data_IF_497967793029
#
_entry.id   IF_497967793029
#
_cell.length_a   1.000
_cell.length_b   1.000
_cell.length_c   1.000
_cell.angle_alpha   90.00
_cell.angle_beta   90.00
_cell.angle_gamma   90.00
#
_symmetry.space_group_name_H-M   'P 1'
#
loop_
_entity.id
_entity.type
_entity.pdbx_description
1 polymer ?
#
# COMPACT_ATOMS: atom_id res chain seq x y z
N UNK A 1 32.44 12.07 6.97
CA UNK A 1 33.59 12.89 8.48
C UNK A 1 32.64 14.39 8.37
N UNK A 2 31.65 14.81 9.11
CA UNK A 2 31.12 16.22 9.47
C UNK A 2 32.03 16.87 9.79
N UNK A 3 32.55 17.41 8.81
CA UNK A 3 33.35 18.55 9.13
C UNK A 3 33.22 20.01 9.14
N UNK A 4 32.26 20.26 10.77
CA UNK A 4 32.12 21.38 11.10
C UNK A 4 33.64 22.00 11.94
N UNK A 5 33.94 23.02 11.52
CA UNK A 5 34.45 23.99 12.15
C UNK A 5 33.87 23.78 13.41
N UNK A 6 34.55 23.79 14.47
CA UNK A 6 33.88 23.57 15.69
C UNK A 6 33.80 24.92 16.39
N UNK A 7 34.02 26.46 15.98
CA UNK A 7 33.41 27.55 16.18
C UNK A 7 32.86 28.15 15.26
N UNK A 8 31.92 27.30 14.52
CA UNK A 8 31.45 28.44 13.28
C UNK A 8 29.50 27.60 13.13
N UNK A 9 29.34 26.64 13.36
CA UNK A 9 28.20 26.09 13.92
C UNK A 9 27.97 24.81 14.63
N UNK A 10 26.84 24.74 14.83
CA UNK A 10 26.20 23.58 15.89
C UNK A 10 25.01 22.82 15.15
N UNK A 11 25.19 21.76 15.30
CA UNK A 11 23.83 20.73 15.23
C UNK A 11 23.28 20.09 16.49
N UNK A 12 22.09 19.64 16.55
CA UNK A 12 21.51 19.48 17.74
C UNK A 12 20.06 18.24 16.80
N UNK A 13 20.05 17.17 17.83
CA UNK A 13 19.17 16.20 17.54
C UNK A 13 18.14 16.12 18.87
N UNK A 14 17.09 16.45 18.54
CA UNK A 14 15.83 16.49 19.22
C UNK A 14 14.26 16.05 18.93
N UNK A 15 13.53 14.85 19.46
CA UNK A 15 12.02 14.56 18.93
C UNK A 15 12.11 14.14 17.46
N UNK A 16 13.90 13.23 16.91
CA UNK A 16 13.51 13.15 15.79
C UNK A 16 13.74 14.53 14.37
N UNK A 17 13.73 15.30 15.24
CA UNK A 17 14.66 16.69 14.47
C UNK A 17 16.10 16.93 14.41
N UNK A 18 16.85 16.82 13.20
CA UNK A 18 17.91 17.41 12.98
C UNK A 18 18.34 18.97 12.92
N UNK A 19 18.40 19.74 14.27
CA UNK A 19 18.78 21.38 13.76
C UNK A 19 20.01 21.55 13.64
N UNK A 20 20.20 22.06 12.32
CA UNK A 20 21.81 22.47 12.07
C UNK A 20 21.46 24.07 12.05
N UNK A 21 22.49 24.87 12.42
CA UNK A 21 22.75 26.47 13.12
C UNK A 21 24.30 26.58 12.95
N UNK A 22 24.94 27.76 12.04
CA UNK A 22 26.02 28.10 11.71
C UNK A 22 25.81 29.67 12.01
N UNK A 23 27.05 30.31 11.82
CA UNK A 23 27.30 31.64 11.54
C UNK A 23 27.34 31.95 10.19
N UNK A 24 27.44 30.83 9.43
CA UNK A 24 27.58 31.32 7.65
C UNK A 24 26.11 30.33 6.68
N UNK A 25 26.35 29.61 5.43
CA UNK A 25 25.82 29.41 4.87
C UNK A 25 25.82 28.19 5.14
N UNK A 26 24.98 27.09 5.22
CA UNK A 26 25.31 25.90 5.58
C UNK A 26 25.27 24.58 3.74
N UNK A 27 26.23 24.03 3.92
CA UNK A 27 26.41 23.31 2.42
C UNK A 27 26.62 21.62 3.05
N UNK A 28 25.92 20.91 2.80
CA UNK A 28 25.71 19.51 2.56
C UNK A 28 26.19 18.65 1.57
N UNK A 29 27.41 17.93 1.70
CA UNK A 29 28.34 17.24 0.63
C UNK A 29 28.09 15.67 0.72
N UNK A 30 28.19 15.10 -0.18
CA UNK A 30 28.00 13.45 0.48
C UNK A 30 30.00 13.47 0.15
N UNK A 31 30.48 12.60 1.00
CA UNK A 31 32.05 12.07 0.53
C UNK A 31 32.21 10.79 0.18
N UNK A 32 33.13 10.87 -0.85
CA UNK A 32 33.74 9.69 -1.67
C UNK A 32 33.40 8.14 -0.19
N UNK A 33 32.86 7.36 -0.61
CA UNK A 33 32.40 6.31 0.01
C UNK A 33 31.71 6.07 1.16
N UNK A 34 30.77 7.07 1.17
CA UNK A 34 29.62 6.79 1.94
C UNK A 34 29.33 6.61 2.92
N UNK A 35 30.13 7.25 3.68
CA UNK A 35 29.95 6.44 5.47
C UNK A 35 29.11 6.58 6.20
N UNK A 36 28.43 7.51 6.21
CA UNK A 36 26.76 8.14 6.58
C UNK A 36 25.76 6.97 5.50
N UNK A 37 26.35 6.23 4.53
CA UNK A 37 24.61 5.69 4.04
C UNK A 37 24.10 4.52 4.72
N UNK A 38 22.91 4.82 5.22
CA UNK A 38 22.01 4.10 5.82
C UNK A 38 21.16 3.54 4.83
N UNK A 39 21.42 1.83 4.37
CA UNK A 39 20.05 1.55 3.03
C UNK A 39 20.59 2.34 1.44
N UNK A 40 21.56 2.72 1.08
CA UNK A 40 21.95 3.57 0.14
C UNK A 40 21.71 5.33 0.32
N UNK A 41 21.08 5.65 1.42
CA UNK A 41 20.69 7.66 1.80
C UNK A 41 21.87 7.81 2.82
N UNK A 42 22.14 9.09 2.17
CA UNK A 42 23.29 9.50 2.79
C UNK A 42 22.64 10.00 4.01
N UNK A 43 23.69 11.18 4.87
CA UNK A 43 22.68 12.03 5.88
C UNK A 43 22.01 12.90 5.24
N UNK A 44 21.90 13.82 4.73
CA UNK A 44 20.76 14.58 3.94
C UNK A 44 19.76 14.23 3.92
N UNK A 45 19.51 13.29 3.09
CA UNK A 45 18.46 12.29 2.97
C UNK A 45 17.72 11.86 3.96
N UNK A 46 18.50 11.15 5.11
CA UNK A 46 18.08 10.15 6.02
C UNK A 46 17.03 11.41 7.29
N UNK A 47 17.62 12.62 7.06
CA UNK A 47 17.11 13.81 8.21
C UNK A 47 16.41 14.66 7.16
N UNK A 48 16.19 14.32 5.71
CA UNK A 48 15.33 15.82 5.15
C UNK A 48 15.58 17.05 4.76
N UNK A 49 17.42 16.78 5.05
CA UNK A 49 17.64 18.54 5.20
C UNK A 49 17.40 19.04 3.38
N UNK A 50 17.84 18.49 2.46
CA UNK A 50 17.76 19.30 1.12
C UNK A 50 16.26 18.57 0.20
N UNK A 51 15.10 18.28 1.12
CA UNK A 51 14.11 17.91 0.67
C UNK A 51 12.97 18.51 -0.21
N UNK A 52 13.02 18.16 -1.44
CA UNK A 52 12.05 19.40 -2.23
C UNK A 52 10.28 18.69 -2.00
N UNK A 53 10.47 16.72 -1.62
CA UNK A 53 9.59 16.42 -1.65
C UNK A 53 9.98 15.66 -0.05
N UNK A 54 8.37 15.66 0.50
CA UNK A 54 8.35 15.28 1.76
C UNK A 54 7.50 14.79 1.97
N UNK A 55 7.41 14.11 3.43
CA UNK A 55 6.69 13.07 3.77
C UNK A 55 6.46 13.20 5.28
N UNK A 56 5.93 12.98 6.20
CA UNK A 56 5.72 13.24 7.92
C UNK A 56 5.80 11.56 7.91
N UNK A 57 5.64 10.77 6.85
CA UNK A 57 6.28 8.88 7.54
C UNK A 57 7.33 8.85 6.58
N UNK A 58 8.10 7.66 6.98
CA UNK A 58 8.92 6.83 6.08
C UNK A 58 8.51 6.23 5.14
N UNK A 59 9.18 6.69 3.63
CA UNK A 59 8.71 6.58 2.36
C UNK A 59 9.46 5.21 1.69
N UNK A 60 10.54 5.11 2.68
CA UNK A 60 11.45 3.62 2.55
C UNK A 60 10.97 2.74 3.54
N UNK A 61 11.00 1.05 3.16
CA UNK A 61 10.51 0.53 3.96
C UNK A 61 12.37 -0.55 4.78
N UNK A 62 13.47 0.46 3.97
CA UNK A 62 14.41 -0.05 4.84
C UNK A 62 15.23 1.10 5.43
N UNK A 63 14.64 0.58 6.93
CA UNK A 63 15.16 1.74 8.08
C UNK A 63 16.75 2.08 7.72
N UNK A 64 17.22 0.44 7.74
CA UNK A 64 18.82 1.31 8.03
C UNK A 64 19.27 0.90 9.50
N UNK A 65 18.84 0.27 10.05
CA UNK A 65 18.55 -0.59 11.50
C UNK A 65 19.26 -1.57 11.44
N UNK A 66 20.84 -1.74 12.60
CA UNK A 66 20.73 -3.02 12.76
C UNK A 66 20.35 -4.00 13.98
N UNK A 67 20.32 -5.03 13.95
CA UNK A 67 20.09 -5.91 14.79
C UNK A 67 19.84 -5.49 16.20
N UNK A 68 21.07 -5.29 16.54
CA UNK A 68 21.40 -4.65 17.62
C UNK A 68 21.89 -3.29 18.29
N UNK A 69 20.96 -2.41 17.24
CA UNK A 69 20.70 -1.49 17.51
C UNK A 69 19.02 -1.28 18.27
N UNK A 70 19.00 -0.54 19.28
CA UNK A 70 18.13 0.13 20.39
C UNK A 70 16.98 0.23 19.61
N UNK A 71 15.46 -0.56 19.92
CA UNK A 71 14.73 0.19 19.45
C UNK A 71 13.79 1.23 19.64
N UNK A 72 14.17 1.31 20.43
CA UNK A 72 13.25 2.46 21.10
C UNK A 72 11.99 2.62 21.27
N UNK A 73 11.09 1.41 20.65
CA UNK A 73 9.51 1.78 21.14
C UNK A 73 9.16 1.87 22.53
N UNK A 74 8.14 2.55 22.76
CA UNK A 74 7.09 2.38 23.93
C UNK A 74 6.82 1.09 24.46
N UNK A 75 7.17 1.05 26.09
CA UNK A 75 6.64 -0.07 26.85
C UNK A 75 5.28 -0.48 26.69
N UNK A 76 4.57 -1.34 25.94
CA UNK A 76 3.53 -1.65 26.26
C UNK A 76 2.28 -1.73 24.91
N UNK A 77 3.14 -1.05 23.77
CA UNK A 77 2.99 -1.04 22.60
C UNK A 77 2.58 -2.34 22.10
N UNK A 78 2.14 -2.63 20.85
CA UNK A 78 1.99 -3.99 20.36
C UNK A 78 1.77 -3.59 18.50
N UNK A 79 2.03 -4.70 17.92
CA UNK A 79 1.60 -4.85 16.70
C UNK A 79 1.02 -6.04 16.74
N UNK A 80 -0.56 -6.03 15.78
CA UNK A 80 -1.65 -7.10 15.41
C UNK A 80 -0.80 -7.59 14.24
N UNK A 81 -0.43 -9.25 14.32
CA UNK A 81 -0.25 -9.83 13.12
C UNK A 81 -1.35 -10.89 12.96
N UNK A 82 -2.50 -10.92 11.44
CA UNK A 82 -3.42 -12.11 11.26
C UNK A 82 -2.43 -12.72 10.06
N UNK A 83 -2.49 -13.94 10.15
CA UNK A 83 -2.34 -15.55 9.43
C UNK A 83 -3.88 -15.89 9.10
N UNK A 84 -3.64 -15.85 7.82
CA UNK A 84 -4.52 -16.67 6.74
C UNK A 84 -3.99 -17.60 6.03
N UNK A 85 -4.96 -18.71 5.92
CA UNK A 85 -4.47 -20.13 5.00
C UNK A 85 -4.76 -19.48 3.48
N UNK A 86 -4.42 -20.29 3.04
CA UNK A 86 -4.73 -20.31 1.29
C UNK A 86 -6.33 -20.29 0.79
N UNK A 87 -7.25 -20.57 1.62
CA UNK A 87 -8.60 -20.14 1.61
C UNK A 87 -8.89 -18.60 1.97
N UNK A 88 -8.36 -18.54 2.56
CA UNK A 88 -8.60 -16.70 3.08
C UNK A 88 -9.13 -16.89 4.66
N UNK A 89 -8.78 -18.18 5.26
CA UNK A 89 -9.93 -18.35 6.43
C UNK A 89 -8.82 -17.66 7.28
N UNK A 90 -9.07 -17.11 8.88
CA UNK A 90 -8.06 -16.46 9.78
C UNK A 90 -7.74 -18.02 10.54
N UNK A 91 -6.56 -17.74 10.58
CA UNK A 91 -5.87 -19.35 11.71
C UNK A 91 -5.42 -18.43 12.71
N UNK A 92 -4.71 -17.79 12.91
CA UNK A 92 -4.21 -17.08 13.95
C UNK A 92 -4.08 -15.22 13.93
N UNK A 93 -4.68 -14.62 15.22
CA UNK A 93 -4.88 -13.44 15.26
C UNK A 93 -4.02 -12.96 16.62
N UNK A 94 -2.74 -12.56 16.28
CA UNK A 94 -1.87 -12.27 17.26
C UNK A 94 -1.19 -10.39 17.54
N UNK A 95 -1.38 -10.02 19.08
CA UNK A 95 -0.56 -9.29 19.54
C UNK A 95 0.65 -9.29 19.66
N UNK A 96 2.08 -9.27 18.94
CA UNK A 96 3.18 -9.19 19.33
C UNK A 96 3.70 -7.87 19.77
N UNK A 97 3.54 -8.16 20.90
CA UNK A 97 4.09 -6.84 22.54
C UNK A 97 5.70 -6.69 21.90
N UNK A 98 5.99 -5.01 22.14
CA UNK A 98 6.94 -4.73 22.05
C UNK A 98 7.99 -5.64 23.74
N UNK A 99 8.54 -5.98 22.86
CA UNK A 99 9.86 -6.43 24.30
C UNK A 99 11.16 -6.89 24.22
N UNK A 100 12.00 -6.40 25.15
CA UNK A 100 13.83 -6.43 24.89
C UNK A 100 13.73 -4.94 24.47
N UNK A 101 15.19 -4.71 24.25
CA UNK A 101 15.81 -3.34 23.61
C UNK A 101 16.02 -3.05 22.67
N UNK A 102 16.33 -3.98 22.10
CA UNK A 102 16.49 -4.24 20.63
C UNK A 102 15.87 -4.98 19.21
N UNK A 103 16.08 -4.06 17.97
CA UNK A 103 15.36 -4.72 17.00
C UNK A 103 15.67 -6.24 16.63
N UNK A 104 16.55 -7.25 17.21
CA UNK A 104 16.94 -8.58 17.62
C UNK A 104 15.51 -9.14 18.23
N UNK A 105 15.53 -8.48 19.45
CA UNK A 105 14.53 -8.93 20.64
C UNK A 105 13.14 -8.81 20.06
N UNK A 106 12.92 -7.47 19.27
CA UNK A 106 11.31 -7.87 18.60
C UNK A 106 11.08 -8.71 17.55
N UNK A 107 11.95 -8.88 16.87
CA UNK A 107 11.99 -9.90 15.47
C UNK A 107 11.98 -11.20 16.49
N UNK A 108 12.88 -11.45 17.17
CA UNK A 108 12.60 -12.82 18.45
C UNK A 108 11.10 -13.21 18.82
N UNK A 109 10.49 -12.20 19.33
CA UNK A 109 8.99 -11.66 19.57
C UNK A 109 8.49 -11.75 18.46
N UNK A 110 8.62 -11.80 17.58
CA UNK A 110 7.49 -11.94 16.11
C UNK A 110 7.52 -13.53 15.62
N UNK A 111 8.92 -13.99 16.32
CA UNK A 111 9.45 -15.56 15.64
C UNK A 111 9.54 -16.29 16.58
N UNK A 112 8.52 -16.04 17.92
CA UNK A 112 8.22 -17.01 18.92
C UNK A 112 6.82 -18.00 18.57
N UNK A 113 6.96 -19.03 18.97
CA UNK A 113 5.71 -19.95 18.26
C UNK A 113 4.35 -19.61 19.61
N UNK A 114 5.03 -18.99 20.66
CA UNK A 114 4.01 -18.49 21.85
C UNK A 114 3.26 -17.16 21.65
N UNK A 115 4.04 -16.21 21.44
CA UNK A 115 3.88 -14.65 21.70
C UNK A 115 4.05 -13.98 20.51
N UNK A 116 4.27 -14.77 19.40
CA UNK A 116 4.42 -14.66 18.01
C UNK A 116 3.51 -15.51 17.02
N UNK A 117 4.05 -15.18 16.04
CA UNK A 117 3.69 -16.08 14.49
C UNK A 117 4.53 -17.05 14.03
N UNK A 118 5.60 -17.37 15.02
CA UNK A 118 7.08 -18.13 14.25
C UNK A 118 6.53 -19.62 14.04
N UNK A 119 4.72 -20.48 13.80
CA UNK A 119 5.05 -21.49 13.68
C UNK A 119 4.00 -21.10 12.55
N UNK A 120 3.91 -20.17 11.74
CA UNK A 120 3.22 -19.80 10.88
C UNK A 120 4.04 -19.49 9.05
N UNK A 121 5.72 -18.80 9.95
CA UNK A 121 6.59 -17.61 9.28
C UNK A 121 7.38 -17.66 10.02
N UNK A 122 8.43 -16.95 9.60
CA UNK A 122 9.86 -16.16 9.99
C UNK A 122 9.43 -14.58 9.46
N UNK A 123 9.84 -13.57 10.41
CA UNK A 123 10.67 -12.62 10.34
C UNK A 123 11.77 -12.34 10.38
N UNK A 124 12.95 -11.68 9.42
CA UNK A 124 14.17 -11.32 9.45
C UNK A 124 14.42 -9.95 8.89
N UNK A 125 15.21 -9.67 9.63
CA UNK A 125 16.17 -8.17 9.31
C UNK A 125 17.09 -8.18 8.01
N UNK A 126 16.99 -7.90 7.31
CA UNK A 126 18.23 -7.76 6.20
C UNK A 126 19.34 -6.82 6.37
N UNK A 127 20.07 -6.61 5.55
CA UNK A 127 21.39 -6.09 5.75
C UNK A 127 21.09 -4.83 5.12
N UNK A 128 19.68 -3.84 4.45
CA UNK A 128 19.78 -2.86 4.40
C UNK A 128 18.69 -2.20 5.69
N UNK A 129 18.35 -3.05 6.92
CA UNK A 129 17.52 -2.82 7.91
C UNK A 129 16.02 -2.93 7.51
N UNK A 130 15.87 -3.46 6.46
CA UNK A 130 14.48 -3.97 6.27
C UNK A 130 14.00 -5.15 6.96
N UNK A 131 12.55 -5.16 7.66
CA UNK A 131 12.05 -6.43 8.05
C UNK A 131 11.29 -6.95 7.09
N UNK A 132 11.57 -8.00 6.82
CA UNK A 132 11.02 -8.93 5.65
C UNK A 132 9.84 -9.75 6.64
N UNK A 133 8.96 -10.49 6.04
CA UNK A 133 8.01 -11.47 6.82
C UNK A 133 7.93 -12.48 5.61
N UNK A 134 8.69 -14.09 5.85
CA UNK A 134 8.47 -15.44 4.89
C UNK A 134 7.40 -16.07 5.80
N UNK A 135 5.99 -15.80 4.99
CA UNK A 135 5.48 -16.85 5.51
C UNK A 135 5.54 -18.13 4.84
N UNK A 136 5.11 -19.57 6.20
CA UNK A 136 5.27 -21.28 5.68
C UNK A 136 4.67 -20.93 4.01
N UNK A 137 4.98 -22.06 3.72
CA UNK A 137 3.64 -22.72 2.34
C UNK A 137 2.11 -22.54 2.91
N UNK A 138 1.30 -22.18 2.05
CA UNK A 138 -0.08 -22.15 2.40
C UNK A 138 -0.56 -21.09 3.28
N UNK A 139 0.36 -20.18 4.09
CA UNK A 139 0.00 -18.99 4.46
C UNK A 139 -0.15 -17.79 3.99
N UNK A 140 -0.47 -17.05 4.55
CA UNK A 140 -0.19 -15.17 4.70
C UNK A 140 -0.15 -14.40 5.77
N UNK A 141 0.85 -13.89 5.78
CA UNK A 141 0.80 -12.99 7.36
C UNK A 141 0.61 -11.41 6.85
N UNK A 142 -0.20 -10.69 7.53
CA UNK A 142 -0.50 -9.21 7.53
C UNK A 142 -0.20 -8.24 8.61
N UNK A 143 0.03 -7.68 8.97
CA UNK A 143 0.28 -6.71 10.11
C UNK A 143 -1.55 -5.84 9.88
N UNK A 144 -2.39 -6.09 10.60
CA UNK A 144 -3.76 -5.42 10.66
C UNK A 144 -3.84 -4.38 11.73
N UNK A 145 -2.91 -3.94 12.95
CA UNK A 145 -2.66 -3.04 13.56
C UNK A 145 -1.58 -2.47 14.22
N UNK A 146 -1.58 -1.97 14.78
CA UNK A 146 0.05 -1.24 15.33
C UNK A 146 -0.06 0.12 16.06
N UNK A 147 -0.25 -0.34 17.60
CA UNK A 147 0.13 0.40 18.95
C UNK A 147 1.25 1.19 19.30
N UNK A 148 2.45 0.70 18.52
CA UNK A 148 3.73 1.00 18.71
C UNK A 148 4.19 2.17 18.67
N UNK A 149 4.83 2.60 19.46
CA UNK A 149 5.25 4.53 19.43
C UNK A 149 7.21 4.16 19.74
N UNK A 150 7.90 5.03 18.38
CA UNK A 150 9.42 5.36 18.65
C UNK A 150 9.29 6.65 18.92
N UNK A 151 9.70 6.47 20.74
CA UNK A 151 10.31 7.56 21.15
C UNK A 151 9.55 8.74 21.58
N UNK A 152 9.24 9.83 20.98
CA UNK A 152 8.47 10.67 21.03
C UNK A 152 8.07 10.90 19.97
N UNK A 153 8.33 10.11 18.80
CA UNK A 153 7.37 10.38 17.68
C UNK A 153 6.01 9.94 17.43
N UNK A 154 5.47 9.52 16.69
CA UNK A 154 4.29 9.18 16.54
C UNK A 154 4.08 8.29 15.12
N UNK A 155 5.55 7.63 15.34
CA UNK A 155 5.66 6.75 14.15
C UNK A 155 5.66 5.28 14.84
N UNK A 156 5.39 3.68 14.48
CA UNK A 156 4.84 2.94 14.63
C UNK A 156 5.67 1.94 13.77
N UNK A 157 6.10 0.86 14.62
CA UNK A 157 6.50 -0.19 13.57
C UNK A 157 6.40 -0.77 12.31
N UNK A 158 5.16 -0.35 12.04
CA UNK A 158 4.30 -0.74 10.58
C UNK A 158 4.40 0.27 9.78
N UNK A 159 4.95 1.57 10.32
CA UNK A 159 5.25 2.98 9.42
C UNK A 159 6.27 2.65 9.02
N UNK A 160 7.55 2.24 10.06
CA UNK A 160 9.15 2.19 9.73
C UNK A 160 9.50 1.05 8.80
N UNK A 161 8.52 -0.31 8.75
CA UNK A 161 9.10 -0.77 7.63
C UNK A 161 8.15 -1.27 6.88
N UNK A 162 6.95 -0.93 6.87
CA UNK A 162 5.89 -1.46 5.45
C UNK A 162 4.98 -2.49 5.74
N UNK A 163 5.09 -3.09 7.44
CA UNK A 163 4.46 -3.84 7.27
C UNK A 163 3.03 -4.53 7.30
N UNK A 164 2.05 -3.19 6.97
CA UNK A 164 0.88 -3.77 6.77
C UNK A 164 0.19 -2.96 5.26
N UNK A 165 -0.41 -3.37 5.07
CA UNK A 165 -1.24 -2.88 3.34
C UNK A 165 -1.50 -1.87 3.87
N UNK A 166 -2.45 -1.23 4.61
CA UNK A 166 -2.85 0.16 4.87
C UNK A 166 -1.56 1.18 4.88
N UNK A 167 -0.27 1.04 5.78
CA UNK A 167 1.05 1.51 6.07
C UNK A 167 1.35 1.54 4.03
N UNK A 168 1.53 0.82 3.63
CA UNK A 168 2.09 0.87 1.85
C UNK A 168 0.87 1.58 1.30
N UNK A 169 -0.07 1.41 1.25
CA UNK A 169 -1.13 1.78 0.11
C UNK A 169 -1.02 3.37 0.66
N UNK A 170 -1.11 3.57 2.29
CA UNK A 170 -0.85 5.14 2.44
C UNK A 170 0.34 6.14 1.43
N UNK A 171 1.73 5.45 1.43
CA UNK A 171 2.74 6.07 0.75
C UNK A 171 2.90 7.05 -0.21
N UNK A 172 2.01 6.47 -1.25
CA UNK A 172 2.01 7.16 -2.43
C UNK A 172 1.08 8.55 -2.15
N UNK A 173 0.09 8.90 -0.74
CA UNK A 173 -0.77 9.66 -0.89
C UNK A 173 0.06 10.85 0.08
N UNK A 174 0.93 10.14 1.12
CA UNK A 174 1.63 10.96 2.18
C UNK A 174 2.88 11.96 1.34
N UNK A 175 3.14 11.49 0.02
CA UNK A 175 4.25 12.53 -0.33
C UNK A 175 3.84 13.85 -1.27
N UNK A 176 4.20 15.27 -0.89
CA UNK A 176 3.88 16.21 -0.89
C UNK A 176 5.50 17.00 -1.35
N UNK A 177 5.05 18.19 -1.87
CA UNK A 177 6.19 19.68 -2.28
C UNK A 177 6.32 20.12 -1.12
N UNK A 178 7.45 20.75 -0.20
CA UNK A 178 7.55 21.00 0.94
C UNK A 178 6.67 22.58 0.54
N UNK A 179 5.80 22.74 1.56
CA UNK A 179 4.81 23.91 1.68
C UNK A 179 5.80 25.36 1.62
N UNK A 180 7.08 25.10 1.56
CA UNK A 180 7.75 27.03 1.93
C UNK A 180 8.23 26.84 0.28
N UNK A 181 8.85 25.94 -0.18
CA UNK A 181 8.58 26.03 -1.81
C UNK A 181 7.94 26.73 -2.30
N UNK A 182 6.60 25.71 -2.42
CA UNK A 182 4.96 25.98 -2.62
C UNK A 182 4.63 27.30 -2.84
N UNK A 183 4.69 27.54 -1.83
CA UNK A 183 4.70 29.12 -0.95
C UNK A 183 5.82 30.31 -1.60
N UNK A 184 6.80 30.28 -1.75
CA UNK A 184 8.22 31.39 -2.01
C UNK A 184 9.25 30.08 -2.85
N UNK A 185 9.32 30.07 -4.48
CA UNK A 185 10.16 29.46 -5.07
C UNK A 185 11.40 29.83 -4.86
N UNK A 186 11.64 30.93 -4.67
CA UNK A 186 12.65 31.46 -4.74
C UNK A 186 13.53 31.34 -3.54
N UNK A 187 13.29 29.88 -2.54
CA UNK A 187 13.70 29.35 -1.92
C UNK A 187 14.61 28.20 -2.09
N UNK A 188 14.21 27.87 -2.94
CA UNK A 188 14.81 26.80 -3.91
C UNK A 188 16.30 27.16 -3.92
N UNK A 189 17.67 26.51 -3.64
CA UNK A 189 18.61 27.09 -4.13
C UNK A 189 19.13 26.51 -5.20
N UNK A 190 19.63 27.12 -6.27
CA UNK A 190 20.31 26.21 -7.36
C UNK A 190 21.24 26.51 -7.15
N UNK A 191 22.55 27.06 -6.86
CA UNK A 191 23.45 26.97 -6.80
C UNK A 191 24.45 25.83 -6.34
N UNK A 192 25.65 24.96 -7.16
CA UNK A 192 26.31 24.07 -6.82
C UNK A 192 27.46 24.30 -6.26
N UNK A 193 28.12 23.93 -4.76
CA UNK A 193 28.80 24.83 -4.54
C UNK A 193 30.28 23.52 -4.31
N UNK A 194 31.16 24.15 -4.84
CA UNK A 194 32.43 23.36 -4.96
C UNK A 194 33.30 22.89 -3.41
N UNK A 195 33.04 21.82 -3.12
CA UNK A 195 33.65 21.19 -2.18
C UNK A 195 34.73 20.67 -2.29
N UNK A 196 35.22 20.80 -3.41
CA UNK A 196 36.95 20.79 -3.35
C UNK A 196 37.78 21.64 -3.24
N UNK A 197 37.13 22.88 -2.97
CA UNK A 197 37.92 24.30 -2.54
C UNK A 197 38.57 24.19 -1.26
N UNK A 198 39.48 24.89 -1.33
CA UNK A 198 40.32 25.02 -0.01
C UNK A 198 39.58 26.07 0.75
N UNK A 199 39.66 25.96 2.23
CA UNK A 199 38.89 26.69 3.36
C UNK A 199 39.37 28.30 2.88
N UNK A 200 38.40 29.31 3.31
CA UNK A 200 38.62 30.29 2.73
C UNK A 200 38.52 30.94 1.41
N UNK A 201 38.20 29.67 0.59
CA UNK A 201 38.17 29.96 -1.13
C UNK A 201 36.66 30.67 -0.98
N UNK A 202 35.92 31.26 -2.26
CA UNK A 202 34.65 31.16 -2.58
C UNK A 202 33.96 30.02 -3.01
N UNK A 203 33.30 29.25 -2.45
CA UNK A 203 32.55 27.80 -3.10
C UNK A 203 31.38 28.28 -3.84
N UNK A 204 30.83 29.02 -3.34
CA UNK A 204 28.83 29.18 -4.19
C UNK A 204 29.40 30.70 -4.70
N UNK A 205 28.29 30.65 -6.21
CA UNK A 205 28.44 32.58 -7.00
C UNK A 205 27.20 32.57 -6.75
N UNK A 206 26.51 34.43 -6.61
CA UNK A 206 25.56 34.57 -7.30
C UNK A 206 24.88 34.32 -8.47
N UNK A 207 23.99 33.67 -9.19
CA UNK A 207 23.23 33.41 -10.29
C UNK A 207 23.80 31.38 -10.99
N UNK A 208 24.45 31.06 -10.02
CA UNK A 208 25.03 29.39 -10.42
C UNK A 208 23.11 28.95 -10.56
N UNK A 209 23.34 28.55 -11.61
CA UNK A 209 22.39 28.04 -12.02
C UNK A 209 22.32 26.48 -12.68
N UNK A 210 23.44 25.64 -12.17
CA UNK A 210 23.94 24.64 -12.50
C UNK A 210 23.28 23.10 -11.53
N UNK A 211 22.66 23.78 -10.30
CA UNK A 211 21.63 23.06 -9.86
C UNK A 211 20.33 22.72 -10.15
N UNK A 212 19.90 23.71 -11.02
CA UNK A 212 18.74 23.50 -11.76
C UNK A 212 18.85 22.79 -13.15
N UNK A 213 19.76 22.93 -13.62
CA UNK A 213 20.21 21.71 -14.73
C UNK A 213 20.03 20.63 -13.98
N UNK A 214 20.72 20.17 -13.22
CA UNK A 214 20.91 18.99 -12.36
C UNK A 214 19.62 18.76 -11.95
N UNK A 215 18.66 19.46 -11.55
CA UNK A 215 17.53 18.75 -11.15
C UNK A 215 16.40 18.93 -12.40
N UNK A 216 16.64 19.40 -13.50
CA UNK A 216 16.26 19.02 -15.03
C UNK A 216 16.23 17.79 -15.60
N UNK A 217 18.07 17.22 -15.38
CA UNK A 217 18.60 16.01 -15.95
C UNK A 217 17.70 14.96 -14.89
N UNK A 218 17.77 15.22 -14.28
CA UNK A 218 17.20 13.80 -13.02
C UNK A 218 15.40 13.63 -13.91
N UNK A 219 14.73 14.32 -14.34
CA UNK A 219 13.66 13.63 -15.13
C UNK A 219 14.00 13.03 -16.12
N UNK A 220 15.08 12.93 -16.74
CA UNK A 220 15.72 12.03 -17.97
C UNK A 220 17.06 11.06 -17.73
N UNK A 221 17.25 11.32 -16.20
CA UNK A 221 18.70 9.80 -15.84
C UNK A 221 17.60 8.79 -15.67
N UNK A 222 18.62 7.71 -16.28
CA UNK A 222 17.99 6.27 -15.75
C UNK A 222 18.12 5.85 -14.39
N UNK A 223 17.09 5.43 -13.99
CA UNK A 223 17.00 4.91 -13.06
C UNK A 223 16.16 3.61 -12.95
N UNK A 224 16.33 2.62 -12.23
CA UNK A 224 16.05 1.23 -12.00
C UNK A 224 14.74 1.12 -11.72
N UNK A 225 13.51 0.60 -11.58
CA UNK A 225 12.28 0.89 -11.09
C UNK A 225 11.73 -1.11 -10.70
N UNK A 226 11.58 -1.34 -9.60
CA UNK A 226 11.44 -2.83 -9.41
C UNK A 226 10.14 -2.93 -9.98
N UNK A 227 9.61 -4.10 -10.21
CA UNK A 227 8.54 -4.57 -10.98
C UNK A 227 7.34 -4.61 -10.26
N UNK A 228 6.15 -3.56 -10.27
CA UNK A 228 5.05 -3.28 -9.50
C UNK A 228 3.87 -3.52 -10.52
N UNK A 229 2.82 -3.93 -9.32
CA UNK A 229 1.52 -4.99 -10.52
C UNK A 229 1.73 -4.97 -11.70
N UNK A 230 1.23 -4.81 -12.83
CA UNK A 230 1.13 -4.91 -14.03
C UNK A 230 2.43 -4.23 -14.49
N UNK A 231 3.69 -3.73 -14.45
CA UNK A 231 4.33 -3.14 -14.86
C UNK A 231 5.88 -4.16 -14.42
N UNK A 232 6.78 -4.44 -15.31
CA UNK A 232 7.75 -5.64 -15.42
C UNK A 232 8.78 -4.27 -14.74
N UNK A 233 9.67 -4.69 -13.96
CA UNK A 233 11.37 -4.18 -13.88
C UNK A 233 11.85 -3.48 -14.73
N UNK A 234 11.90 -2.47 -14.98
CA UNK A 234 12.93 -1.94 -16.09
C UNK A 234 13.60 -0.67 -15.59
N UNK A 235 14.93 -0.43 -16.26
CA UNK A 235 15.89 0.91 -16.46
C UNK A 235 15.24 1.83 -17.15
N UNK A 236 14.77 2.89 -16.47
CA UNK A 236 14.56 4.17 -17.67
C UNK A 236 14.30 5.38 -16.61
N UNK A 237 14.03 6.68 -17.76
CA UNK A 237 13.86 7.99 -17.34
C UNK A 237 12.49 7.88 -16.68
N UNK A 238 12.54 8.88 -15.65
CA UNK A 238 11.10 9.25 -14.75
C UNK A 238 10.16 9.64 -15.74
N UNK A 239 10.41 10.32 -17.39
CA UNK A 239 9.37 10.54 -17.94
C UNK A 239 8.71 9.31 -18.58
N UNK A 240 9.96 8.06 -19.12
CA UNK A 240 9.55 7.30 -19.81
C UNK A 240 8.45 6.47 -18.72
N UNK A 241 8.95 6.34 -17.36
CA UNK A 241 8.13 5.46 -16.41
C UNK A 241 6.66 5.85 -16.44
N UNK A 242 6.64 7.04 -16.30
CA UNK A 242 5.20 8.23 -15.65
C UNK A 242 4.15 7.81 -17.08
N UNK A 243 4.58 7.61 -17.75
CA UNK A 243 3.90 7.94 -19.39
C UNK A 243 3.82 6.41 -19.62
N UNK A 244 4.29 5.21 -19.52
CA UNK A 244 4.19 3.96 -19.34
C UNK A 244 2.66 3.42 -17.93
N UNK A 245 3.34 4.30 -16.99
CA UNK A 245 2.51 3.57 -16.06
C UNK A 245 0.77 4.40 -16.10
N UNK A 246 0.80 5.46 -16.71
CA UNK A 246 -0.51 6.50 -16.97
C UNK A 246 -0.96 5.44 -18.16
N UNK A 247 -0.33 4.67 -19.51
CA UNK A 247 -0.73 3.96 -19.87
C UNK A 247 -1.41 2.65 -19.58
N UNK A 248 -1.04 1.90 -18.75
CA UNK A 248 -1.02 1.23 -17.95
C UNK A 248 -2.73 0.96 -17.48
N UNK A 249 -2.66 2.58 -16.24
CA UNK A 249 -3.31 2.97 -15.86
C UNK A 249 -5.04 2.37 -16.68
N UNK A 250 -4.91 3.63 -17.99
CA UNK A 250 -5.72 3.70 -18.85
C UNK A 250 -6.49 2.23 -19.44
N UNK A 251 -5.19 1.26 -19.73
CA UNK A 251 -5.48 0.27 -20.26
C UNK A 251 -6.34 -0.74 -18.92
N UNK A 252 -5.46 -0.58 -17.77
CA UNK A 252 -6.48 -1.28 -16.60
C UNK A 252 -8.54 -0.19 -16.81
N UNK A 253 -8.71 0.57 -16.63
CA UNK A 253 -9.63 1.47 -16.34
C UNK A 253 -10.77 0.92 -17.62
N UNK A 254 -9.76 1.16 -19.22
CA UNK A 254 -10.85 0.49 -20.08
C UNK A 254 -11.07 -0.83 -19.68
N UNK A 255 -10.21 -1.76 -19.61
CA UNK A 255 -11.03 -3.34 -19.12
C UNK A 255 -11.81 -3.24 -18.23
N UNK A 256 -11.65 -2.77 -17.16
CA UNK A 256 -12.82 -2.63 -16.20
C UNK A 256 -13.78 -1.99 -16.83
N UNK A 257 -14.23 -1.03 -17.72
CA UNK A 257 -15.15 -0.89 -18.15
C UNK A 257 -16.22 -1.20 -18.57
N UNK A 258 -15.29 -2.06 -19.93
CA UNK A 258 -15.54 -3.39 -20.77
C UNK A 258 -16.23 -4.43 -19.95
N UNK A 259 -15.54 -4.82 -18.91
CA UNK A 259 -16.32 -5.88 -17.75
C UNK A 259 -17.16 -5.56 -17.33
N UNK A 260 -17.46 -4.28 -17.03
CA UNK A 260 -18.90 -4.03 -16.29
C UNK A 260 -20.07 -3.69 -17.32
N UNK A 261 -19.25 -3.35 -18.60
CA UNK A 261 -20.29 -3.11 -19.84
C UNK A 261 -20.86 -4.98 -19.84
N UNK A 262 -20.16 -5.72 -19.83
CA UNK A 262 -20.44 -7.07 -20.07
C UNK A 262 -21.14 -7.64 -19.18
N UNK A 263 -20.79 -7.29 -18.06
CA UNK A 263 -21.85 -7.83 -16.53
C UNK A 263 -22.81 -6.80 -16.21
N UNK A 264 -23.24 -6.23 -16.97
CA UNK A 264 -24.32 -5.31 -16.78
C UNK A 264 -25.23 -5.78 -18.18
N UNK A 265 -24.50 -6.14 -19.64
CA UNK A 265 -25.37 -7.03 -20.30
C UNK A 265 -26.13 -8.72 -19.83
N UNK A 266 -24.91 -9.12 -19.13
CA UNK A 266 -25.55 -10.53 -18.79
C UNK A 266 -26.58 -9.96 -17.87
N UNK A 267 -26.12 -9.24 -16.63
CA UNK A 267 -27.63 -9.02 -15.89
C UNK A 267 -28.64 -8.31 -16.41
N UNK A 268 -28.74 -7.88 -17.65
CA UNK A 268 -30.49 -7.35 -18.48
C UNK A 268 -31.12 -8.62 -19.07
N UNK A 269 -30.09 -10.01 -19.49
CA UNK A 269 -30.45 -10.81 -20.34
C UNK A 269 -31.10 -11.56 -18.81
N UNK A 270 -30.57 -11.81 -17.84
CA UNK A 270 -30.71 -12.78 -17.37
C UNK A 270 -32.29 -12.17 -16.73
N UNK A 271 -32.23 -10.49 -15.97
CA UNK A 271 -33.34 -10.18 -15.42
C UNK A 271 -34.55 -10.22 -16.72
N UNK A 272 -34.37 -9.83 -17.65
CA UNK A 272 -35.43 -10.38 -19.18
C UNK A 272 -36.22 -11.87 -18.96
N UNK A 273 -34.82 -13.07 -19.00
CA UNK A 273 -35.36 -14.33 -19.04
C UNK A 273 -36.10 -14.38 -17.57
N UNK A 274 -36.02 -13.77 -16.30
CA UNK A 274 -36.85 -14.21 -15.23
C UNK A 274 -37.58 -13.21 -14.89
N UNK A 275 -38.11 -11.90 -15.95
CA UNK A 275 -39.74 -11.45 -16.30
C UNK A 275 -40.11 -12.56 -17.31
N UNK A 276 -39.85 -13.10 -18.48
CA UNK A 276 -40.39 -13.52 -19.28
C UNK A 276 -40.95 -15.00 -18.44
N UNK A 277 -40.14 -15.68 -17.74
CA UNK A 277 -40.02 -17.06 -16.51
C UNK A 277 -41.13 -16.72 -15.81
N UNK A 278 -41.52 -15.65 -14.62
CA UNK A 278 -41.99 -15.49 -14.01
C UNK A 278 -43.58 -14.63 -14.42
N UNK A 279 -43.18 -13.90 -15.71
CA UNK A 279 -44.68 -13.02 -16.20
C UNK A 279 -45.62 -14.19 -16.95
N UNK A 280 -46.25 -14.60 -15.91
CA UNK A 280 -47.32 -15.42 -16.12
C UNK A 280 -48.26 -14.52 -16.90
N UNK A 281 -48.60 -14.67 -18.68
CA UNK A 281 -49.60 -13.57 -19.01
C UNK A 281 -51.34 -13.90 -18.33
N UNK A 282 -51.77 -12.79 -17.69
CA UNK A 282 -53.02 -13.51 -16.92
C UNK A 282 -54.20 -13.75 -18.13
N UNK A 283 -53.97 -13.49 -19.48
CA UNK A 283 -54.95 -14.18 -20.60
C UNK A 283 -54.36 -15.64 -20.77
N UNK A 284 -53.22 -16.27 -20.99
CA UNK A 284 -53.00 -17.46 -20.69
C UNK A 284 -53.00 -18.49 -19.38
N UNK A 285 -53.40 -17.71 -18.37
CA UNK A 285 -53.82 -18.43 -17.13
C UNK A 285 -55.48 -18.07 -17.05
N UNK A 286 -55.84 -17.07 -17.54
CA UNK A 286 -57.41 -16.94 -17.92
C UNK A 286 -57.96 -18.18 -18.76
N UNK A 287 -57.30 -18.53 -19.76
CA UNK A 287 -57.30 -19.57 -20.73
C UNK A 287 -57.13 -20.69 -19.99
N UNK A 288 -55.87 -21.05 -19.23
CA UNK A 288 -55.96 -22.51 -18.61
C UNK A 288 -57.00 -22.42 -17.63
N UNK A 289 -57.55 -21.61 -16.98
CA UNK A 289 -58.85 -21.18 -15.90
C UNK A 289 -59.49 -22.01 -16.61
N UNK A 290 -60.23 -21.23 -17.77
CA UNK A 290 -61.41 -21.56 -18.79
C UNK A 290 -61.53 -22.98 -18.78
N UNK A 291 -60.35 -23.33 -19.61
CA UNK A 291 -59.91 -24.71 -20.08
C UNK A 291 -59.96 -26.09 -18.79
N UNK A 292 -59.53 -25.76 -17.47
CA UNK A 292 -60.02 -26.12 -16.71
C UNK A 292 -61.42 -26.52 -16.05
N UNK A 293 -62.13 -25.47 -16.11
CA UNK A 293 -64.03 -25.10 -15.67
C UNK A 293 -64.14 -26.14 -16.78
N UNK A 294 -63.96 -25.99 -18.37
CA UNK A 294 -64.85 -26.30 -19.32
C UNK A 294 -64.81 -28.36 -19.15
N UNK A 295 -63.13 -28.79 -18.45
CA UNK A 295 -63.03 -29.99 -18.35
C UNK A 295 -63.30 -30.62 -16.83
N UNK A 296 -63.85 -29.55 -16.17
CA UNK A 296 -64.29 -30.09 -14.96
C UNK A 296 -66.05 -30.11 -15.56
N UNK A 297 -66.42 -29.37 -16.08
CA UNK A 297 -67.80 -29.47 -16.38
C UNK A 297 -68.47 -30.60 -17.50
N UNK A 298 -66.98 -31.23 -18.58
CA UNK A 298 -67.45 -31.81 -19.18
C UNK A 298 -67.29 -33.33 -17.99
N UNK A 299 -66.23 -33.77 -17.60
CA UNK A 299 -65.97 -34.33 -16.53
C UNK A 299 -66.93 -35.48 -15.35
N UNK A 300 -67.99 -34.10 -15.01
CA UNK A 300 -69.34 -34.34 -14.10
C UNK A 300 -70.01 -34.46 -14.89
N UNK A 301 -70.41 -33.80 -15.81
CA UNK A 301 -71.40 -34.84 -17.20
C UNK A 301 -70.93 -36.44 -17.53
N UNK A 302 -70.11 -36.67 -17.63
CA UNK A 302 -69.26 -38.27 -17.99
C UNK A 302 -69.49 -38.73 -16.67
N UNK A 303 -69.52 -37.99 -15.95
CA UNK A 303 -69.58 -39.13 -14.09
C UNK A 303 -71.67 -39.10 -13.91
N UNK A 304 -71.72 -38.31 -14.30
CA UNK A 304 -73.70 -38.14 -13.64
C UNK A 304 -74.30 -39.35 -15.47
N UNK A 305 -73.65 -38.95 -16.50
CA UNK A 305 -74.45 -40.11 -17.71
C UNK A 305 -73.89 -41.25 -16.81
N UNK A 306 -72.52 -42.07 -16.31
CA UNK A 306 -72.10 -43.04 -15.90
C UNK A 306 -72.82 -43.35 -14.52
N UNK A 307 -73.05 -42.23 -13.54
CA UNK A 307 -74.00 -42.76 -12.56
C UNK A 307 -75.99 -43.16 -13.25
N UNK A 308 -76.02 -42.34 -14.00
CA UNK A 308 -77.40 -43.20 -14.54
C UNK A 308 -77.26 -43.88 -15.51
N UNK A 309 -76.19 -44.66 -15.68
CA UNK A 309 -75.92 -45.79 -16.56
C UNK A 309 -76.00 -46.95 -15.56
N UNK A 310 -75.10 -46.64 -14.56
CA UNK A 310 -75.17 -47.82 -13.19
C UNK A 310 -76.46 -47.86 -12.89
N UNK A 311 -77.51 -46.66 -12.44
CA UNK A 311 -77.95 -46.66 -11.71
C UNK A 311 -79.51 -47.42 -12.78
N UNK A 312 -79.41 -47.52 -14.03
CA UNK A 312 -80.31 -48.13 -15.01
C UNK A 312 -79.94 -49.27 -14.96
N UNK A 313 -78.56 -50.14 -14.83
CA UNK A 313 -78.34 -51.18 -14.53
C UNK A 313 -78.57 -51.87 -13.67
N UNK A 314 -78.39 -51.08 -12.15
CA UNK A 314 -79.07 -51.45 -10.59
C UNK A 314 -80.29 -51.30 -10.97
N UNK A 315 -81.35 -50.98 -11.79
CA UNK A 315 -82.70 -51.13 -11.31
C UNK A 315 -83.38 -52.43 -12.25
N UNK A 316 -82.21 -53.63 -12.50
CA UNK A 316 -83.19 -54.48 -13.44
C UNK A 316 -82.39 -55.68 -12.27
#
# INVERSE_FOLDING_TARGET
MLQLAPAQGAATFANGVMTLAGSGGIVLGEVDGDPSARAGRGFAHFFGLNDIIRSDKPIFTAAGVSATDAHGLAGGGAVTFRVTDAAGRVVLDRNVTVTGATWADFIAQMNSTTNGFGQYGVASLNSDGAISIAPGAGYSITATSDTTQRGATTLGVTDLFGLSRSSLAALPHDLAVDERIVASPYLLAFGKPDLTAGVGARIAESGDARGAQALIDTRNTQRSFPGTGALSAQTTSLDAYTSRLAGEAARLADNAAKSEAGATAVLSAATERRTQTEGVSLDEELVRMTQFQQSYAAASRLIQAAQEMLDTLLAI
#
